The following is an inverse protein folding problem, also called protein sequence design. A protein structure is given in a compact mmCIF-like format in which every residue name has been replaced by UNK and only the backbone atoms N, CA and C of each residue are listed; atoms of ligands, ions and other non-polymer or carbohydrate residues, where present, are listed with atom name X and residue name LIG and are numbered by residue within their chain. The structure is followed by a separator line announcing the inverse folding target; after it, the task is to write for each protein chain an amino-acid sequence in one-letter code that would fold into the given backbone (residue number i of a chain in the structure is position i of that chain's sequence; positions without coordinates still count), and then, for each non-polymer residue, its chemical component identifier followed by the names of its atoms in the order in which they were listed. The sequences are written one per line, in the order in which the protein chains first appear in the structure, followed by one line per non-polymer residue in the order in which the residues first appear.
data_IF_445444371029
#
_entry.id   IF_445444371029
#
_cell.length_a   1.000
_cell.length_b   1.000
_cell.length_c   1.000
_cell.angle_alpha   90.00
_cell.angle_beta   90.00
_cell.angle_gamma   90.00
#
_symmetry.space_group_name_H-M   'P 1'
#
loop_
_entity.id
_entity.type
_entity.pdbx_description
1 polymer ?
#
# COMPACT_ATOMS: atom_id res chain seq x y z
N UNK A 1 1.76 4.59 8.28
CA UNK A 1 2.96 3.19 7.35
C UNK A 1 3.62 2.16 8.23
N UNK A 2 5.08 3.30 8.59
CA UNK A 2 5.51 2.38 9.87
C UNK A 2 4.61 1.93 11.08
N UNK A 3 4.22 2.25 12.14
CA UNK A 3 3.51 1.51 12.88
C UNK A 3 2.39 0.06 12.09
N UNK A 4 2.24 -0.10 10.74
CA UNK A 4 1.43 -1.23 10.06
C UNK A 4 3.21 -2.04 10.04
N UNK A 5 4.07 -1.35 9.69
CA UNK A 5 5.34 -2.38 8.89
C UNK A 5 5.78 -2.91 10.33
N UNK A 6 5.90 -2.43 11.66
CA UNK A 6 6.67 -2.54 12.81
C UNK A 6 5.82 -3.83 13.19
N UNK A 7 4.22 -3.65 13.34
CA UNK A 7 3.55 -5.10 13.83
C UNK A 7 3.60 -5.85 12.66
N UNK A 8 3.74 -6.28 10.85
CA UNK A 8 4.19 -6.93 10.43
C UNK A 8 6.10 -7.84 10.84
N UNK A 9 6.80 -6.67 11.03
CA UNK A 9 8.04 -7.38 11.78
C UNK A 9 7.63 -7.83 13.45
N UNK A 10 7.30 -7.54 13.74
CA UNK A 10 6.91 -8.21 15.56
C UNK A 10 6.45 -10.01 14.71
N UNK A 11 5.74 -9.74 13.62
CA UNK A 11 5.06 -11.05 13.44
C UNK A 11 6.13 -12.02 12.40
N UNK A 12 7.22 -11.34 12.69
CA UNK A 12 8.51 -11.78 11.86
C UNK A 12 8.88 -11.81 10.07
N UNK A 13 7.94 -11.12 9.37
CA UNK A 13 8.37 -9.99 8.00
C UNK A 13 9.66 -9.09 7.93
N UNK A 14 10.26 -9.62 7.04
CA UNK A 14 11.46 -8.51 6.44
C UNK A 14 10.33 -7.57 5.89
N UNK A 15 10.53 -6.30 6.01
CA UNK A 15 9.82 -4.89 5.33
C UNK A 15 10.50 -3.99 5.07
N UNK A 16 9.99 -3.07 3.44
CA UNK A 16 10.44 -2.48 2.91
C UNK A 16 9.87 -0.92 2.65
N UNK A 17 9.98 -0.08 3.47
CA UNK A 17 9.08 1.14 3.15
C UNK A 17 9.45 1.86 1.85
N UNK A 18 8.85 2.82 0.98
CA UNK A 18 9.21 3.18 -0.42
C UNK A 18 8.20 3.97 0.10
N UNK A 19 8.52 5.36 0.42
CA UNK A 19 7.81 6.84 0.45
C UNK A 19 8.60 7.67 0.11
N UNK A 20 7.54 8.83 -0.03
CA UNK A 20 8.24 10.09 0.02
C UNK A 20 9.10 10.36 -1.27
N UNK A 21 10.15 10.76 -1.35
CA UNK A 21 11.00 10.92 -2.52
C UNK A 21 11.36 10.08 -3.65
N UNK A 22 11.34 8.80 -2.71
CA UNK A 22 11.80 7.21 -3.75
C UNK A 22 9.98 7.07 -3.90
N UNK A 23 9.25 7.67 -4.40
CA UNK A 23 8.16 7.72 -5.48
C UNK A 23 8.35 8.52 -6.06
N UNK A 24 9.13 9.81 -6.35
CA UNK A 24 8.91 10.89 -7.03
C UNK A 24 9.69 9.74 -8.59
N UNK A 25 8.58 9.52 -9.49
CA UNK A 25 9.21 8.57 -10.20
C UNK A 25 8.91 9.51 -11.21
N UNK A 26 9.38 9.26 -12.83
CA UNK A 26 8.82 9.77 -14.15
C UNK A 26 7.07 9.30 -14.39
N UNK A 27 6.34 9.95 -15.12
CA UNK A 27 5.18 9.78 -15.21
C UNK A 27 5.50 8.64 -16.45
N UNK A 28 4.67 7.26 -15.52
CA UNK A 28 4.65 5.82 -16.92
C UNK A 28 3.72 6.43 -18.18
N UNK A 29 5.03 5.52 -18.66
CA UNK A 29 4.71 5.87 -20.49
C UNK A 29 4.65 4.26 -20.91
N UNK A 30 3.69 3.38 -21.57
CA UNK A 30 3.43 2.09 -21.95
C UNK A 30 4.39 2.23 -22.89
N UNK A 31 4.79 3.08 -23.92
CA UNK A 31 5.53 2.99 -25.38
C UNK A 31 6.89 3.28 -24.82
N UNK A 32 7.47 3.18 -23.48
CA UNK A 32 8.81 3.96 -23.55
C UNK A 32 9.14 2.53 -22.56
N UNK A 33 10.16 1.86 -22.80
CA UNK A 33 10.84 0.78 -22.30
C UNK A 33 11.79 1.31 -21.01
N UNK A 34 12.07 2.43 -21.19
CA UNK A 34 13.67 3.37 -20.26
C UNK A 34 12.94 3.18 -19.25
N UNK A 35 13.36 3.12 -17.90
CA UNK A 35 12.90 3.24 -16.50
C UNK A 35 13.83 3.37 -15.63
N UNK A 36 13.75 4.45 -14.97
CA UNK A 36 15.04 4.62 -14.20
C UNK A 36 14.87 3.78 -13.28
N UNK A 37 16.27 4.06 -12.27
CA UNK A 37 16.71 3.11 -11.35
C UNK A 37 15.92 2.88 -10.34
N UNK A 38 15.19 4.24 -9.61
CA UNK A 38 14.03 4.30 -8.76
C UNK A 38 12.89 3.34 -9.41
N UNK A 39 12.17 2.88 -10.32
CA UNK A 39 11.08 2.61 -10.70
C UNK A 39 11.46 0.68 -10.99
N UNK A 40 12.35 1.00 -11.71
CA UNK A 40 12.79 -0.56 -11.47
C UNK A 40 13.23 -1.65 -10.36
N UNK A 41 13.32 -0.30 -9.15
CA UNK A 41 13.94 -0.67 -7.94
C UNK A 41 12.61 -1.26 -7.19
N UNK A 42 11.08 -0.09 -7.06
CA UNK A 42 10.05 -0.36 -7.27
C UNK A 42 9.53 -1.28 -7.66
N UNK A 43 9.24 -1.92 -9.16
CA UNK A 43 8.76 -3.19 -9.69
C UNK A 43 9.64 -4.13 -8.97
N UNK A 44 10.93 -4.44 -8.63
CA UNK A 44 11.92 -5.61 -8.39
C UNK A 44 10.73 -5.89 -6.85
N UNK A 45 10.69 -4.86 -6.02
CA UNK A 45 10.50 -4.83 -4.73
C UNK A 45 8.65 -5.16 -4.83
N UNK A 46 7.77 -5.37 -5.91
CA UNK A 46 6.91 -5.48 -5.91
C UNK A 46 6.56 -6.77 -6.66
N UNK A 47 7.24 -7.32 -7.16
CA UNK A 47 7.78 -8.69 -7.62
C UNK A 47 8.19 -9.65 -6.68
N UNK A 48 9.08 -9.06 -5.32
CA UNK A 48 9.55 -10.29 -4.56
C UNK A 48 8.32 -10.02 -3.42
N UNK A 49 7.50 -9.16 -3.24
CA UNK A 49 6.33 -9.25 -2.49
C UNK A 49 5.65 -10.29 -1.89
N UNK A 50 5.61 -10.90 -0.59
CA UNK A 50 4.38 -11.95 -0.17
C UNK A 50 3.17 -11.24 0.17
N UNK A 51 3.09 -9.87 0.67
CA UNK A 51 2.35 -9.25 0.79
C UNK A 51 2.44 -7.78 0.62
N UNK A 52 1.72 -6.63 0.71
CA UNK A 52 1.67 -5.49 0.17
C UNK A 52 0.68 -4.63 1.42
N UNK A 53 1.57 -3.56 1.92
CA UNK A 53 0.65 -2.29 2.14
C UNK A 53 0.84 -1.10 1.50
N UNK A 54 -0.41 -0.55 1.21
CA UNK A 54 -0.76 0.95 0.23
C UNK A 54 -1.51 1.70 1.36
N UNK A 55 -0.56 2.47 0.65
CA UNK A 55 -1.04 3.87 1.77
C UNK A 55 -1.27 5.26 0.51
N UNK A 56 -2.06 5.69 0.84
CA UNK A 56 -2.39 7.31 0.13
C UNK A 56 -2.88 8.25 0.70
N UNK A 57 -2.37 9.80 0.87
CA UNK A 57 -3.48 10.88 1.01
C UNK A 57 -4.16 11.02 0.19
N UNK A 58 -5.57 11.37 0.42
CA UNK A 58 -6.65 11.41 -0.13
C UNK A 58 -6.41 13.29 -0.84
N UNK A 59 -6.91 13.37 -2.11
CA UNK A 59 -6.81 14.94 -2.67
C UNK A 59 -7.75 14.98 -3.70
N UNK A 60 -8.68 15.67 -3.54
CA UNK A 60 -9.99 15.88 -4.63
C UNK A 60 -10.45 14.84 -4.97
N UNK A 61 -11.21 14.27 -4.04
CA UNK A 61 -11.72 12.53 -4.18
C UNK A 61 -11.32 11.38 -4.39
N UNK A 62 -9.78 11.45 -4.51
CA UNK A 62 -9.22 9.87 -5.23
C UNK A 62 -7.63 10.21 -4.01
N UNK A 63 -7.01 9.17 -4.91
CA UNK A 63 -5.75 8.64 -4.19
C UNK A 63 -4.95 9.95 -4.54
N UNK A 64 -3.70 10.19 -4.02
CA UNK A 64 -2.58 10.86 -4.75
C UNK A 64 -2.08 10.50 -6.01
N UNK A 65 -1.83 11.14 -6.83
CA UNK A 65 -0.95 11.24 -8.49
C UNK A 65 -0.08 10.34 -8.17
N UNK A 66 0.80 10.95 -7.04
CA UNK A 66 2.04 10.23 -6.71
C UNK A 66 2.16 8.70 -7.00
N UNK A 67 1.21 8.02 -5.72
CA UNK A 67 0.88 6.87 -5.69
C UNK A 67 0.03 6.49 -6.96
N UNK A 68 -0.67 6.50 -7.43
CA UNK A 68 -1.45 6.24 -8.69
C UNK A 68 -0.39 6.29 -9.55
N UNK A 69 0.43 6.95 -9.60
CA UNK A 69 2.14 7.13 -10.97
C UNK A 69 2.92 5.89 -10.89
N UNK A 70 2.94 5.44 -9.61
CA UNK A 70 3.51 4.59 -8.89
C UNK A 70 3.08 2.75 -9.15
N UNK A 71 1.89 2.87 -8.79
CA UNK A 71 1.10 1.96 -8.93
C UNK A 71 0.78 1.34 -10.59
N UNK A 72 1.35 2.38 -11.79
CA UNK A 72 1.20 2.36 -12.98
C UNK A 72 2.00 1.59 -13.53
N UNK A 73 3.03 1.30 -12.89
CA UNK A 73 4.01 0.84 -12.78
C UNK A 73 4.04 -0.59 -12.94
N UNK A 74 2.95 -0.89 -12.16
CA UNK A 74 2.73 -2.54 -11.71
C UNK A 74 2.33 -3.05 -13.65
N UNK A 75 2.22 -2.28 -14.29
CA UNK A 75 2.05 -3.40 -15.74
C UNK A 75 3.52 -3.44 -15.50
N UNK A 76 4.38 -3.22 -15.48
CA UNK A 76 5.64 -3.76 -15.96
C UNK A 76 5.75 -5.63 -15.80
N UNK A 77 5.09 -5.68 -14.94
CA UNK A 77 4.56 -7.22 -14.18
C UNK A 77 3.50 -8.16 -14.99
N UNK A 78 2.84 -7.44 -15.93
CA UNK A 78 2.13 -8.14 -16.51
C UNK A 78 2.52 -9.61 -17.34
N UNK A 79 3.44 -9.99 -17.54
CA UNK A 79 4.12 -10.70 -17.96
C UNK A 79 4.85 -11.57 -16.99
N UNK A 80 4.80 -11.26 -15.61
CA UNK A 80 5.61 -11.79 -14.43
C UNK A 80 4.73 -13.28 -14.57
N UNK A 81 5.76 -14.23 -13.63
CA UNK A 81 4.74 -15.68 -13.26
C UNK A 81 3.77 -15.08 -12.42
N UNK A 82 4.07 -13.81 -11.44
CA UNK A 82 2.69 -13.60 -10.73
C UNK A 82 2.53 -11.89 -10.82
N UNK A 83 1.60 -11.98 -12.27
CA UNK A 83 1.13 -10.83 -13.09
C UNK A 83 0.61 -9.93 -12.06
N UNK A 84 0.87 -8.21 -12.17
CA UNK A 84 0.93 -7.69 -11.25
C UNK A 84 0.98 -7.36 -9.57
N UNK A 85 -0.71 -7.79 -8.98
CA UNK A 85 -0.63 -8.00 -7.91
C UNK A 85 -0.73 -9.29 -7.37
N UNK A 86 -1.03 -10.34 -8.11
CA UNK A 86 -2.06 -11.74 -8.24
C UNK A 86 -0.95 -12.48 -7.14
N UNK A 87 -1.69 -13.28 -6.26
CA UNK A 87 -1.27 -13.75 -4.76
C UNK A 87 -0.81 -13.38 -4.13
N UNK A 88 -0.83 -12.18 -3.91
CA UNK A 88 -0.72 -11.48 -2.97
C UNK A 88 -2.08 -10.49 -2.27
N UNK A 89 -2.26 -10.42 -0.66
CA UNK A 89 -2.67 -10.10 0.06
C UNK A 89 -2.60 -8.24 0.11
N UNK A 90 -3.50 -7.03 -0.01
CA UNK A 90 -2.96 -5.78 -0.11
C UNK A 90 -3.62 -4.99 0.81
N UNK A 91 -3.11 -4.73 2.17
CA UNK A 91 -3.84 -3.44 3.25
C UNK A 91 -3.87 -2.14 2.41
N UNK A 92 -5.10 -1.59 2.58
CA UNK A 92 -5.22 -0.53 2.24
C UNK A 92 -5.52 0.58 3.42
N UNK A 93 -4.52 1.54 3.30
CA UNK A 93 -4.83 2.54 3.96
C UNK A 93 -4.90 4.12 3.73
N UNK A 94 -5.74 5.34 3.60
CA UNK A 94 -6.42 6.24 3.33
C UNK A 94 -6.22 7.29 4.43
N UNK A 95 -5.59 8.43 4.23
CA UNK A 95 -5.91 9.43 5.01
C UNK A 95 -6.23 10.47 4.42
N UNK A 96 -7.06 11.43 4.54
CA UNK A 96 -7.80 12.79 4.53
C UNK A 96 -7.84 13.87 5.53
N UNK A 97 -7.97 15.03 5.48
CA UNK A 97 -8.44 16.45 6.09
C UNK A 97 -10.14 16.14 6.45
N UNK A 98 -10.77 14.98 6.17
CA UNK A 98 -12.38 14.56 6.59
C UNK A 98 -12.42 12.91 6.28
N UNK A 99 -13.57 12.92 7.00
CA UNK A 99 -13.88 11.31 6.83
C UNK A 99 -14.74 10.86 5.18
N UNK A 100 -15.18 12.18 4.66
CA UNK A 100 -15.86 11.40 3.10
C UNK A 100 -14.66 11.42 2.40
N UNK A 101 -13.63 12.04 2.61
CA UNK A 101 -12.20 12.24 1.89
C UNK A 101 -10.98 10.92 1.65
N UNK A 102 -11.49 10.09 2.96
CA UNK A 102 -10.43 9.33 3.88
C UNK A 102 -11.22 8.11 3.18
N UNK A 103 -12.46 7.94 3.13
CA UNK A 103 -13.67 6.82 3.10
C UNK A 103 -13.39 6.18 1.77
N UNK A 104 -13.69 7.37 0.68
CA UNK A 104 -13.81 7.34 -0.80
C UNK A 104 -12.10 7.19 -1.37
N UNK A 105 -10.88 7.80 -0.79
CA UNK A 105 -9.82 7.57 -1.35
C UNK A 105 -9.16 5.85 -0.97
N UNK A 106 -9.95 5.20 0.43
CA UNK A 106 -9.95 3.95 0.71
C UNK A 106 -10.81 3.30 -0.71
N UNK A 107 -12.11 3.71 -0.61
CA UNK A 107 -12.55 2.74 -1.82
C UNK A 107 -11.69 2.49 -2.93
N UNK A 108 -11.21 3.96 -3.36
CA UNK A 108 -10.26 3.54 -4.79
C UNK A 108 -9.40 2.93 -4.64
N UNK A 109 -8.47 2.72 -3.69
CA UNK A 109 -7.19 1.88 -3.36
C UNK A 109 -7.34 0.59 -3.73
N UNK A 110 -9.03 0.37 -3.11
CA UNK A 110 -9.19 -1.34 -2.82
C UNK A 110 -9.66 -1.37 -4.42
N UNK A 111 -10.23 -0.65 -5.24
CA UNK A 111 -10.84 -0.85 -6.69
C UNK A 111 -9.51 -0.76 -7.84
N UNK A 112 -8.57 -0.19 -7.31
CA UNK A 112 -7.28 -0.51 -8.33
C UNK A 112 -6.47 -1.62 -7.74
N UNK A 113 -6.51 -1.97 -6.60
CA UNK A 113 -5.77 -3.73 -5.68
C UNK A 113 -6.55 -4.28 -6.69
N UNK A 114 -8.06 -4.61 -6.82
CA UNK A 114 -8.85 -5.27 -7.50
C UNK A 114 -8.28 -5.59 -9.10
N UNK A 115 -8.30 -4.14 -9.74
CA UNK A 115 -8.19 -4.18 -11.01
C UNK A 115 -6.55 -4.36 -11.42
N UNK A 116 -5.19 -4.50 -10.36
CA UNK A 116 -4.02 -5.36 -10.61
C UNK A 116 -3.96 -6.73 -10.01
N UNK A 117 -5.24 -7.62 -9.93
CA UNK A 117 -5.40 -8.96 -9.36
C UNK A 117 -4.77 -9.34 -7.77
N UNK A 118 -4.64 -8.13 -7.20
CA UNK A 118 -4.44 -8.21 -5.46
C UNK A 118 -5.88 -8.65 -4.48
N UNK A 119 -5.58 -8.93 -3.87
CA UNK A 119 -6.42 -9.00 -2.33
C UNK A 119 -6.32 -8.27 -1.49
N UNK A 120 -7.50 -7.27 -1.41
CA UNK A 120 -7.39 -6.05 -0.61
C UNK A 120 -8.07 -7.15 0.75
N UNK A 121 -7.01 -6.71 1.82
CA UNK A 121 -7.74 -7.49 3.37
C UNK A 121 -9.24 -6.46 3.86
N UNK A 122 -9.71 -7.29 4.16
CA UNK A 122 -11.34 -7.57 4.35
C UNK A 122 -11.20 -6.23 5.55
N UNK A 123 -10.15 -5.57 6.58
CA UNK A 123 -9.86 -4.39 6.79
C UNK A 123 -9.04 -3.51 5.93
N UNK A 124 -9.50 -2.38 5.93
CA UNK A 124 -8.95 -1.12 5.77
C UNK A 124 -8.80 -0.22 6.11
N UNK A 125 -7.83 0.84 6.71
CA UNK A 125 -7.66 2.22 7.55
C UNK A 125 -7.98 3.10 6.47
N UNK A 126 -9.57 3.61 6.74
CA UNK A 126 -9.55 5.49 6.48
C UNK A 126 -9.73 6.05 7.68
N UNK A 127 -8.27 7.23 7.54
CA UNK A 127 -7.66 8.27 8.49
C UNK A 127 -8.14 9.23 8.25
N UNK A 128 -8.75 9.81 9.56
CA UNK A 128 -9.32 11.52 9.22
C UNK A 128 -7.80 12.04 9.77
N UNK A 129 -7.00 12.91 8.89
CA UNK A 129 -6.04 13.92 9.42
C UNK A 129 -6.54 14.96 10.04
N UNK A 130 -7.85 15.25 9.85
CA UNK A 130 -7.88 16.38 10.69
C UNK A 130 -8.09 16.53 11.88
N UNK A 131 -7.95 15.14 13.27
CA UNK A 131 -7.77 14.70 14.17
C UNK A 131 -6.35 14.46 14.53
N UNK A 132 -5.97 14.71 15.91
CA UNK A 132 -4.59 13.57 16.06
C UNK A 132 -4.22 12.70 16.27
N UNK A 133 -4.39 11.79 15.27
CA UNK A 133 -4.06 10.62 15.11
C UNK A 133 -2.64 9.96 15.60
N UNK A 134 -1.60 10.45 15.53
CA UNK A 134 -0.22 10.25 15.38
C UNK A 134 0.20 11.65 16.46
N UNK A 135 1.51 11.52 17.12
CA UNK A 135 2.64 12.51 17.96
C UNK A 135 3.46 12.63 17.11
N UNK A 136 4.63 13.37 17.04
CA UNK A 136 5.80 14.10 16.35
C UNK A 136 6.45 12.84 15.86
N UNK A 137 6.76 11.48 16.88
CA UNK A 137 7.45 10.38 16.45
C UNK A 137 6.89 9.45 16.06
N UNK A 138 5.41 9.85 15.57
CA UNK A 138 4.55 9.30 14.57
C UNK A 138 4.01 7.78 15.23
N UNK A 139 3.95 8.25 16.45
CA UNK A 139 3.35 6.74 17.61
C UNK A 139 2.05 7.03 17.31
N UNK A 140 1.18 5.61 17.55
CA UNK A 140 -0.21 6.13 17.23
C UNK A 140 -1.04 6.79 18.82
N UNK A 141 -1.74 7.58 18.58
CA UNK A 141 -2.31 7.99 20.06
C UNK A 141 -3.95 8.04 19.84
N UNK A 142 -4.25 6.77 18.55
CA UNK A 142 -5.89 6.69 18.48
C UNK A 142 -5.91 5.03 18.67
N UNK A 143 -6.35 4.66 19.71
CA UNK A 143 -6.24 3.23 19.92
C UNK A 143 -7.07 2.19 19.00
N UNK A 144 -8.16 2.91 18.66
CA UNK A 144 -8.75 2.18 17.54
C UNK A 144 -8.28 1.99 16.12
N UNK A 145 -7.63 2.81 15.78
CA UNK A 145 -6.33 2.97 14.75
C UNK A 145 -5.55 2.24 14.65
N UNK A 146 -5.05 2.43 15.86
CA UNK A 146 -3.89 1.23 16.18
C UNK A 146 -4.09 -0.12 15.74
N UNK A 147 -5.43 -0.79 16.40
CA UNK A 147 -5.90 -1.78 16.48
C UNK A 147 -6.29 -2.25 15.21
N UNK A 148 -6.97 -1.01 14.11
CA UNK A 148 -6.86 -1.47 12.98
C UNK A 148 -5.48 -2.03 11.80
N UNK A 149 -4.86 -0.77 12.35
CA UNK A 149 -3.46 -1.00 11.66
C UNK A 149 -2.80 -2.31 11.58
N UNK A 150 -3.15 -2.71 13.21
CA UNK A 150 -2.08 -3.73 14.10
C UNK A 150 -2.75 -5.10 12.94
N UNK A 151 -4.50 -4.85 12.65
CA UNK A 151 -5.22 -5.85 11.99
C UNK A 151 -5.08 -5.94 10.55
N UNK A 152 -4.90 -5.20 9.67
CA UNK A 152 -4.33 -5.07 8.65
C UNK A 152 -3.09 -5.91 8.09
N UNK A 153 -1.89 -5.54 9.04
CA UNK A 153 -1.06 -6.17 9.40
C UNK A 153 -1.41 -8.11 9.79
N UNK A 154 -1.93 -8.21 10.50
CA UNK A 154 -2.04 -9.82 11.07
C UNK A 154 -2.84 -10.13 9.49
N UNK A 155 -3.67 -9.35 8.56
CA UNK A 155 -4.33 -10.25 7.56
C UNK A 155 -3.37 -10.07 6.79
N UNK A 156 -2.52 -9.33 6.56
CA UNK A 156 -1.71 -9.33 5.13
C UNK A 156 -0.61 -10.81 5.43
N UNK A 157 0.12 -11.01 6.63
CA UNK A 157 0.64 -11.65 7.17
C UNK A 157 0.05 -13.22 7.19
N UNK A 158 -1.35 -13.55 7.46
CA UNK A 158 -1.50 -14.39 7.43
C UNK A 158 -1.85 -14.86 6.06
N UNK A 159 -2.30 -13.98 5.10
CA UNK A 159 -2.95 -14.55 3.92
C UNK A 159 -1.25 -14.94 3.44
N UNK A 160 -0.16 -14.10 3.27
CA UNK A 160 1.34 -14.40 2.87
C UNK A 160 1.96 -15.86 3.22
N UNK A 161 1.33 -16.36 4.80
CA UNK A 161 2.05 -17.75 5.12
C UNK A 161 0.83 -19.06 4.24
N UNK A 162 -0.11 -18.70 3.98
CA UNK A 162 -1.37 -19.34 3.79
C UNK A 162 -1.14 -19.91 2.66
N UNK A 163 -0.34 -18.56 1.27
CA UNK A 163 0.07 -19.04 0.09
C UNK A 163 1.35 -19.43 0.10
N UNK A 164 2.20 -19.41 0.69
CA UNK A 164 3.54 -19.70 0.75
C UNK A 164 3.70 -21.65 1.63
N UNK A 165 2.28 -21.90 2.02
CA UNK A 165 2.60 -23.20 2.36
C UNK A 165 3.11 -23.00 4.12
N UNK A 166 3.11 -22.20 4.68
CA UNK A 166 4.01 -22.31 6.25
C UNK A 166 3.03 -21.38 7.21
#
# INVERSE_FOLDING_TARGET
MRHVLDAAERAGARTKLISGSALQLPLYQPDNPQRSDAARDLVAELALADGIILGSPGYHGSISGLVKNALDYAEDLRTDPRPYLSGRAVGCIATAGGWPGAVNTLGALRDIVHALRGWPTPVGAAINSAEPVFDEEGRCLAPRVAQMLDLIADEVMTFARQVRGV
#
